data_IF_304197817117
#
_entry.id   IF_304197817117
#
_cell.length_a   1.000
_cell.length_b   1.000
_cell.length_c   1.000
_cell.angle_alpha   90.00
_cell.angle_beta   90.00
_cell.angle_gamma   90.00
#
_symmetry.space_group_name_H-M   'P 1'
#
loop_
_entity.id
_entity.type
_entity.pdbx_description
1 polymer ?
#
# COMPACT_ATOMS: atom_id res chain seq x y z
N UNK A 1 20.43 0.72 -6.04
CA UNK A 1 19.61 1.05 -4.89
C UNK A 1 19.77 -0.10 -3.50
N UNK A 2 19.93 -1.18 -3.58
CA UNK A 2 20.69 -1.94 -2.27
C UNK A 2 21.95 -1.48 -1.70
N UNK A 3 22.42 -1.25 -2.52
CA UNK A 3 23.96 -0.52 -2.07
C UNK A 3 23.97 0.70 -1.32
N UNK A 4 23.20 1.36 -2.16
CA UNK A 4 22.72 2.47 -1.32
C UNK A 4 22.21 2.24 -0.23
N UNK A 5 21.30 2.01 0.14
CA UNK A 5 20.43 1.39 1.39
C UNK A 5 21.36 0.61 2.34
N UNK A 6 22.09 -0.36 1.94
CA UNK A 6 22.55 -1.06 2.90
C UNK A 6 23.80 0.49 3.24
N UNK A 7 23.96 1.19 2.94
CA UNK A 7 25.22 1.87 3.50
C UNK A 7 24.80 3.25 4.58
N UNK A 8 23.62 3.41 4.16
CA UNK A 8 22.31 4.66 4.94
C UNK A 8 20.92 4.29 5.73
N UNK A 9 21.01 3.07 5.52
CA UNK A 9 19.77 2.66 6.13
C UNK A 9 20.22 1.61 7.36
N UNK A 10 20.14 2.23 8.44
CA UNK A 10 20.33 1.15 9.75
C UNK A 10 19.05 -0.07 9.44
N UNK A 11 19.77 -1.13 9.38
CA UNK A 11 18.68 -2.54 9.58
C UNK A 11 17.83 -2.77 10.63
N UNK A 12 16.15 -2.25 10.55
CA UNK A 12 15.59 -2.57 11.93
C UNK A 12 14.44 -3.57 11.40
N UNK A 13 14.28 -4.21 12.54
CA UNK A 13 12.98 -4.81 12.10
C UNK A 13 11.78 -4.74 12.58
N UNK A 14 10.30 -5.35 12.22
CA UNK A 14 9.07 -4.55 13.29
C UNK A 14 8.24 -4.29 12.19
N UNK A 15 7.64 -3.47 11.94
CA UNK A 15 6.54 -2.83 11.79
C UNK A 15 6.99 -1.21 10.93
N UNK A 16 6.66 -1.10 9.47
CA UNK A 16 6.94 0.02 8.96
C UNK A 16 6.23 0.69 8.60
N UNK A 17 5.41 1.74 8.08
CA UNK A 17 5.06 3.01 8.93
C UNK A 17 4.96 3.34 6.95
N UNK A 18 4.69 3.44 6.00
CA UNK A 18 4.40 4.35 4.57
C UNK A 18 3.65 4.66 4.22
N UNK A 19 3.30 6.58 4.91
CA UNK A 19 1.73 7.04 4.86
C UNK A 19 2.53 8.04 2.97
N UNK A 20 1.04 7.68 2.18
CA UNK A 20 1.30 8.67 1.11
C UNK A 20 2.21 7.41 -0.12
N UNK A 21 1.83 6.59 0.11
CA UNK A 21 2.52 5.49 -0.60
C UNK A 21 2.17 5.16 -1.93
N UNK A 22 0.54 4.73 -2.08
CA UNK A 22 -0.04 4.79 -3.30
C UNK A 22 0.33 2.76 -3.03
N UNK A 23 0.33 1.82 -4.26
CA UNK A 23 0.46 0.34 -4.14
C UNK A 23 1.95 0.60 -4.20
N UNK A 24 3.09 1.40 -3.79
CA UNK A 24 4.55 1.33 -3.82
C UNK A 24 5.31 0.35 -3.22
N UNK A 25 5.29 -1.01 -2.97
CA UNK A 25 5.51 -2.07 -2.27
C UNK A 25 7.07 -2.47 -2.90
N UNK A 26 7.47 -2.20 -4.24
CA UNK A 26 8.69 -2.02 -4.66
C UNK A 26 10.04 -1.01 -3.63
N UNK A 27 9.59 -0.04 -3.47
CA UNK A 27 10.41 0.60 -2.90
C UNK A 27 10.54 0.29 -1.33
N UNK A 28 9.39 -0.10 -0.65
CA UNK A 28 9.46 -0.64 0.83
C UNK A 28 10.11 -1.27 0.89
N UNK A 29 9.72 -3.12 -0.18
CA UNK A 29 10.42 -3.78 -0.22
C UNK A 29 12.22 -3.53 -0.07
N UNK A 30 12.75 -2.95 -1.15
CA UNK A 30 13.91 -2.81 -1.63
C UNK A 30 14.77 -1.94 -0.22
N UNK A 31 14.36 -0.64 0.24
CA UNK A 31 14.34 -0.64 1.58
C UNK A 31 14.63 -0.98 2.72
N UNK A 32 13.10 -1.77 2.81
CA UNK A 32 13.17 -2.40 4.45
C UNK A 32 12.84 -4.01 4.10
N UNK A 33 13.88 -4.77 3.62
CA UNK A 33 13.40 -6.13 3.45
C UNK A 33 13.76 -6.60 4.35
N UNK A 34 13.40 -6.67 5.66
CA UNK A 34 13.63 -7.10 7.13
C UNK A 34 12.25 -6.78 7.56
N UNK A 35 11.42 -5.94 7.51
CA UNK A 35 10.38 -5.80 7.40
C UNK A 35 9.08 -6.71 7.33
N UNK A 36 8.88 -7.68 8.90
CA UNK A 36 7.61 -8.37 9.13
C UNK A 36 6.24 -8.07 8.35
N UNK A 37 6.04 -6.67 8.75
CA UNK A 37 4.66 -6.07 8.66
C UNK A 37 4.96 -4.56 8.19
N UNK A 38 4.00 -4.23 7.21
CA UNK A 38 4.21 -3.00 6.33
C UNK A 38 3.13 -2.22 6.00
N UNK A 39 2.71 -0.80 6.48
CA UNK A 39 1.49 -0.96 7.12
C UNK A 39 1.74 0.63 5.67
N UNK A 40 0.70 0.36 4.50
CA UNK A 40 0.74 1.62 3.21
C UNK A 40 -0.72 2.11 3.30
N UNK A 41 -0.36 3.48 3.01
CA UNK A 41 -1.23 4.43 2.80
C UNK A 41 -1.66 4.90 1.65
N UNK A 42 -2.70 4.91 0.52
CA UNK A 42 -2.94 5.65 -0.28
C UNK A 42 -3.87 6.32 -1.09
N UNK A 43 -4.22 7.53 -1.97
CA UNK A 43 -5.28 7.40 -2.24
C UNK A 43 -6.05 6.56 -3.60
N UNK A 44 -5.76 5.59 -4.14
CA UNK A 44 -6.00 4.67 -4.90
C UNK A 44 -6.87 3.84 -4.13
N UNK A 45 -7.70 3.38 -4.73
CA UNK A 45 -9.03 1.93 -4.27
C UNK A 45 -8.43 0.87 -3.96
N UNK A 46 -8.58 0.41 -2.91
CA UNK A 46 -8.17 -1.17 -2.39
C UNK A 46 -8.14 -2.46 -3.46
N UNK A 47 -9.35 -2.12 -4.23
CA UNK A 47 -10.19 -3.42 -4.49
C UNK A 47 -10.50 -4.54 -3.87
N UNK A 48 -10.95 -5.47 -4.25
CA UNK A 48 -11.61 -6.76 -3.68
C UNK A 48 -10.76 -7.65 -3.62
N UNK A 49 -10.75 -8.48 -2.31
CA UNK A 49 -10.24 -9.45 -1.71
C UNK A 49 -10.74 -10.70 -2.59
N UNK A 50 -11.89 -10.97 -3.00
CA UNK A 50 -12.86 -11.87 -3.69
C UNK A 50 -13.21 -12.30 -5.15
N UNK A 51 -11.62 -11.26 -5.50
CA UNK A 51 -11.40 -11.62 -6.83
C UNK A 51 -10.90 -13.14 -6.83
N UNK A 52 -11.84 -13.75 -7.65
CA UNK A 52 -11.03 -15.06 -8.58
C UNK A 52 -10.33 -14.95 -9.59
N UNK A 53 -9.07 -14.86 -9.33
CA UNK A 53 -7.66 -14.74 -10.45
C UNK A 53 -8.23 -15.04 -11.57
N UNK A 54 -8.72 -16.44 -11.86
CA UNK A 54 -8.25 -17.48 -13.01
C UNK A 54 -9.68 -17.42 -13.69
N UNK A 55 -9.93 -15.99 -13.36
CA UNK A 55 -11.00 -15.21 -14.13
C UNK A 55 -10.44 -14.06 -15.01
N UNK A 56 -9.43 -13.68 -14.69
CA UNK A 56 -8.32 -12.50 -15.53
C UNK A 56 -7.76 -13.21 -16.58
N UNK A 57 -8.65 -13.75 -17.91
CA UNK A 57 -7.97 -13.96 -19.41
C UNK A 57 -8.02 -12.50 -20.35
N UNK A 58 -8.66 -11.31 -19.40
CA UNK A 58 -9.13 -10.09 -20.83
C UNK A 58 -7.25 -9.31 -21.03
N UNK A 59 -6.93 -9.22 -22.27
CA UNK A 59 -6.03 -8.70 -22.79
C UNK A 59 -5.60 -7.04 -21.89
N UNK A 60 -6.81 -6.47 -21.80
CA UNK A 60 -6.67 -5.24 -21.60
C UNK A 60 -6.18 -4.78 -19.97
N UNK A 61 -6.60 -5.68 -18.97
CA UNK A 61 -5.85 -5.83 -17.36
C UNK A 61 -4.29 -5.37 -17.58
N UNK A 62 -3.66 -6.51 -18.56
CA UNK A 62 -2.72 -6.29 -18.77
C UNK A 62 -2.00 -5.01 -19.23
N UNK A 63 -2.75 -4.49 -20.24
CA UNK A 63 -2.44 -3.33 -20.88
C UNK A 63 -2.36 -2.03 -19.60
N UNK A 64 -3.24 -1.71 -18.88
CA UNK A 64 -3.90 -1.29 -18.12
C UNK A 64 -2.52 -1.21 -16.77
N UNK A 65 -2.36 -2.39 -16.04
CA UNK A 65 -0.89 -2.75 -15.38
C UNK A 65 -0.20 -1.89 -16.17
N UNK A 66 0.23 -2.60 -17.11
CA UNK A 66 1.37 -1.92 -18.30
C UNK A 66 1.72 -0.53 -17.72
N UNK A 67 1.00 0.06 -18.12
CA UNK A 67 0.42 1.78 -18.15
C UNK A 67 0.39 2.17 -17.02
N UNK A 68 0.47 1.52 -15.41
CA UNK A 68 0.15 2.22 -14.21
C UNK A 68 1.27 1.82 -14.00
N UNK A 69 2.25 1.03 -14.25
CA UNK A 69 3.36 0.43 -14.01
C UNK A 69 4.81 1.54 -14.63
N UNK A 70 4.58 1.97 -15.96
CA UNK A 70 5.33 2.76 -16.69
C UNK A 70 5.02 4.14 -16.04
N UNK A 71 4.12 4.71 -15.71
CA UNK A 71 4.25 5.66 -14.35
C UNK A 71 4.68 5.75 -13.36
N UNK A 72 4.86 4.66 -12.49
CA UNK A 72 5.92 4.50 -11.77
C UNK A 72 7.66 4.42 -12.20
N UNK A 73 7.74 3.86 -13.11
CA UNK A 73 9.18 3.64 -13.60
C UNK A 73 9.83 4.97 -14.32
N UNK A 74 8.31 5.88 -14.79
CA UNK A 74 9.41 7.03 -15.52
C UNK A 74 9.12 8.03 -14.35
N UNK A 75 8.42 8.21 -13.53
CA UNK A 75 7.96 9.01 -12.82
C UNK A 75 8.62 8.67 -10.89
N UNK A 76 8.75 7.96 -10.88
CA UNK A 76 8.96 7.16 -9.18
C UNK A 76 8.11 7.75 -8.65
N UNK A 77 6.64 7.60 -9.16
CA UNK A 77 5.13 7.89 -7.92
C UNK A 77 4.05 7.48 -9.03
N UNK A 78 2.90 7.13 -8.45
CA UNK A 78 2.36 6.89 -8.77
C UNK A 78 0.81 7.94 -9.68
N UNK A 79 0.62 8.09 -10.55
CA UNK A 79 -0.56 9.02 -11.50
C UNK A 79 -1.58 8.66 -10.90
N UNK A 80 -2.29 9.21 -9.82
CA UNK A 80 -3.51 8.53 -9.01
C UNK A 80 -4.72 9.23 -9.87
N UNK A 81 -4.50 9.54 -10.48
CA UNK A 81 -5.88 10.13 -11.38
C UNK A 81 -5.80 9.10 -12.87
N UNK A 82 -5.04 8.78 -13.33
CA UNK A 82 -4.78 8.02 -14.46
C UNK A 82 -5.25 6.47 -13.89
N UNK A 83 -4.52 6.10 -12.59
CA UNK A 83 -5.32 4.64 -11.89
C UNK A 83 -6.05 4.71 -11.40
N UNK A 84 -6.75 5.85 -11.44
CA UNK A 84 -8.61 5.66 -11.23
C UNK A 84 -9.29 5.33 -12.36
N UNK A 85 -8.98 6.18 -13.06
CA UNK A 85 -9.62 5.52 -14.31
C UNK A 85 -9.42 4.39 -14.73
N UNK A 86 -8.20 3.96 -15.27
CA UNK A 86 -8.07 2.52 -15.37
C UNK A 86 -8.64 1.46 -14.73
N UNK A 87 -8.58 1.55 -13.45
CA UNK A 87 -8.97 0.93 -12.67
C UNK A 87 -10.54 0.71 -12.54
N UNK A 88 -11.13 1.62 -12.80
CA UNK A 88 -12.51 1.67 -12.11
C UNK A 88 -13.41 1.25 -13.55
N UNK A 89 -12.73 0.86 -14.59
CA UNK A 89 -13.24 0.32 -16.10
C UNK A 89 -12.79 -1.15 -16.10
N UNK A 90 -12.41 -2.13 -15.33
CA UNK A 90 -11.48 -3.13 -15.27
C UNK A 90 -12.74 -4.11 -14.41
N UNK A 91 -12.66 -5.16 -14.66
CA UNK A 91 -12.83 -6.13 -13.94
C UNK A 91 -11.93 -6.14 -12.57
N UNK A 92 -11.01 -6.19 -12.90
CA UNK A 92 -9.89 -5.81 -11.73
C UNK A 92 -9.74 -4.37 -11.45
N UNK A 93 -10.93 -4.09 -9.80
CA UNK A 93 -10.26 -2.86 -9.70
C UNK A 93 -9.23 -2.60 -8.49
N UNK A 94 -8.95 -1.75 -8.36
CA UNK A 94 -8.02 -0.99 -7.84
C UNK A 94 -6.35 -1.58 -7.28
N UNK A 95 -5.97 -1.43 -6.40
CA UNK A 95 -4.24 -1.46 -6.13
C UNK A 95 -3.47 -3.19 -6.43
N UNK A 96 -4.81 -3.84 -6.23
CA UNK A 96 -4.48 -5.31 -5.89
C UNK A 96 -3.62 -6.06 -7.42
N UNK A 97 -4.08 -5.70 -8.56
CA UNK A 97 -3.06 -5.96 -9.66
C UNK A 97 -1.35 -5.42 -9.85
N UNK A 98 -1.73 -4.25 -8.79
CA UNK A 98 -0.45 -3.76 -9.07
C UNK A 98 0.95 -4.23 -7.93
N UNK A 99 0.26 -4.45 -6.48
CA UNK A 99 1.01 -5.50 -5.74
C UNK A 99 0.98 -6.64 -6.14
N UNK A 100 -0.04 -7.68 -6.59
CA UNK A 100 0.36 -8.84 -7.44
C UNK A 100 1.74 -9.19 -8.13
N UNK A 101 1.73 -8.30 -9.12
CA UNK A 101 2.67 -8.20 -9.70
C UNK A 101 3.92 -8.03 -9.15
N UNK A 102 4.40 -7.05 -8.18
CA UNK A 102 5.57 -7.08 -7.51
C UNK A 102 5.43 -7.60 -6.28
N UNK A 103 4.90 -8.38 -5.89
CA UNK A 103 4.72 -9.46 -5.27
C UNK A 103 5.54 -10.75 -5.96
N UNK A 104 5.04 -10.84 -7.23
CA UNK A 104 5.69 -11.99 -8.38
C UNK A 104 6.76 -11.46 -8.55
N UNK A 105 7.16 -9.97 -8.86
CA UNK A 105 8.51 -9.61 -9.46
C UNK A 105 10.00 -9.99 -8.45
N UNK A 106 9.21 -9.39 -7.31
CA UNK A 106 10.10 -9.87 -5.67
C UNK A 106 10.28 -11.41 -5.58
N UNK A 107 9.79 -12.18 -6.01
CA UNK A 107 9.70 -13.51 -5.17
C UNK A 107 8.76 -13.86 -4.11
N UNK A 108 7.82 -13.19 -4.13
CA UNK A 108 6.69 -13.61 -2.84
C UNK A 108 5.79 -14.41 -3.53
N UNK A 109 5.15 -15.67 -3.53
CA UNK A 109 4.30 -16.24 -3.08
C UNK A 109 3.21 -15.57 -2.23
N UNK A 110 1.89 -15.49 -2.59
CA UNK A 110 0.58 -14.97 -2.14
C UNK A 110 0.01 -15.94 -1.22
N UNK A 111 -0.25 -16.33 -0.25
CA UNK A 111 -0.70 -17.00 0.54
C UNK A 111 -2.19 -16.71 0.88
N UNK A 112 -2.72 -15.43 1.57
CA UNK A 112 -3.83 -15.14 1.22
C UNK A 112 -4.35 -13.75 0.97
N UNK A 113 -5.17 -13.11 0.69
CA UNK A 113 -5.94 -12.05 0.20
C UNK A 113 -7.00 -11.44 1.53
N UNK A 114 -7.14 -10.78 2.22
CA UNK A 114 -8.49 -10.39 2.85
C UNK A 114 -8.55 -8.79 2.79
N UNK A 115 -9.99 -8.86 2.91
CA UNK A 115 -10.11 -7.17 3.39
C UNK A 115 -10.31 -7.22 4.56
N UNK A 116 -9.92 -6.15 4.63
CA UNK A 116 -10.00 -5.19 6.06
C UNK A 116 -10.67 -4.04 6.47
N UNK A 117 -10.49 -3.71 7.48
CA UNK A 117 -11.30 -2.46 8.08
C UNK A 117 -10.24 -2.11 9.47
N UNK A 118 -10.14 -0.88 9.24
CA UNK A 118 -9.08 0.27 10.28
C UNK A 118 -10.30 1.41 11.09
N UNK A 119 -10.16 0.90 12.11
CA UNK A 119 -11.56 0.84 13.27
C UNK A 119 -11.41 2.37 13.83
N UNK A 120 -11.68 3.18 14.48
CA UNK A 120 -11.71 4.43 15.27
C UNK A 120 -11.05 4.31 16.30
N UNK A 121 -10.80 2.76 17.02
CA UNK A 121 -9.65 2.60 17.98
C UNK A 121 -8.49 2.15 17.79
N UNK A 122 -8.31 2.35 16.23
CA UNK A 122 -6.94 1.93 15.28
C UNK A 122 -7.21 0.26 15.64
N UNK A 123 -7.93 -0.44 15.94
CA UNK A 123 -7.58 -1.77 15.32
C UNK A 123 -7.91 -2.25 14.01
N UNK A 124 -7.74 -2.74 13.28
CA UNK A 124 -7.50 -3.40 11.80
C UNK A 124 -7.93 -5.06 12.30
N UNK A 125 -9.34 -4.71 11.79
CA UNK A 125 -10.36 -6.33 11.88
C UNK A 125 -10.67 -6.89 10.29
N UNK A 126 -10.75 -7.79 10.18
CA UNK A 126 -10.64 -9.01 9.21
C UNK A 126 -12.40 -8.39 8.99
N UNK A 127 -13.16 -8.41 7.54
CA UNK A 127 -14.33 -8.06 7.24
C UNK A 127 -15.20 -9.27 7.22
N UNK A 128 -14.09 -11.22 6.92
CA UNK A 128 -14.78 -11.66 7.25
C UNK A 128 -15.77 -12.43 8.55
N UNK A 129 -14.53 -11.84 9.65
CA UNK A 129 -15.38 -12.17 10.74
C UNK A 129 -16.18 -10.84 10.90
N UNK A 130 -16.34 -10.02 10.87
CA UNK A 130 -17.08 -9.05 11.39
C UNK A 130 -18.08 -8.67 10.60
N UNK A 131 -19.03 -9.00 10.13
CA UNK A 131 -20.31 -8.70 9.12
C UNK A 131 -20.94 -7.61 9.80
N UNK A 132 -20.91 -7.03 10.83
CA UNK A 132 -21.59 -5.72 11.44
C UNK A 132 -20.51 -4.90 11.47
N UNK A 133 -19.06 -4.62 11.39
CA UNK A 133 -18.55 -3.63 11.48
C UNK A 133 -18.30 -2.25 10.76
N UNK A 134 -19.02 -1.45 11.26
CA UNK A 134 -19.11 -0.31 10.85
C UNK A 134 -17.15 0.30 10.86
N UNK A 135 -16.27 0.03 10.10
CA UNK A 135 -14.98 0.31 10.08
C UNK A 135 -14.99 1.65 9.21
N UNK A 136 -14.06 2.54 9.50
CA UNK A 136 -13.72 4.06 9.44
C UNK A 136 -13.34 3.54 7.53
N UNK A 137 -12.05 2.70 7.16
CA UNK A 137 -11.50 2.66 6.38
C UNK A 137 -11.24 1.15 5.91
N UNK A 138 -12.13 1.29 4.64
CA UNK A 138 -11.43 -0.24 4.34
C UNK A 138 -10.35 0.44 3.47
N UNK A 139 -9.51 -1.41 3.79
CA UNK A 139 -8.13 -1.50 3.35
C UNK A 139 -7.94 -3.30 2.89
N UNK A 140 -7.00 -3.54 2.59
CA UNK A 140 -6.60 -5.20 2.22
C UNK A 140 -5.50 -5.23 2.66
N UNK A 141 -5.55 -6.71 3.60
CA UNK A 141 -4.50 -6.95 3.92
C UNK A 141 -3.49 -8.53 3.27
N UNK A 142 -2.33 -8.24 2.46
CA UNK A 142 -1.58 -9.63 1.89
C UNK A 142 -0.93 -10.22 2.80
N UNK A 143 -0.98 -11.34 3.11
CA UNK A 143 -0.14 -12.48 3.48
C UNK A 143 0.70 -13.06 2.29
N UNK A 144 1.89 -12.47 2.25
CA UNK A 144 3.06 -13.80 1.44
C UNK A 144 3.75 -14.23 2.14
N UNK A 145 4.73 -15.09 1.31
CA UNK A 145 5.62 -15.67 1.61
C UNK A 145 6.80 -15.80 0.91
N UNK A 146 7.95 -15.71 1.50
CA UNK A 146 9.19 -15.59 0.54
C UNK A 146 10.31 -16.46 1.38
N UNK A 147 11.05 -17.17 1.26
CA UNK A 147 12.62 -18.08 1.93
C UNK A 147 11.52 -18.84 3.57
N UNK A 148 9.93 -19.10 3.12
CA UNK A 148 9.85 -19.38 4.65
C UNK A 148 9.18 -18.81 5.30
N UNK A 149 9.65 -17.27 5.21
CA UNK A 149 9.55 -16.15 6.27
C UNK A 149 8.00 -15.56 5.55
N UNK A 150 6.77 -15.34 6.64
CA UNK A 150 5.67 -14.84 6.65
C UNK A 150 5.52 -13.26 5.75
N UNK A 151 5.24 -12.61 5.88
CA UNK A 151 5.45 -10.84 5.35
C UNK A 151 4.13 -10.30 5.28
N UNK A 152 3.51 -9.80 5.87
CA UNK A 152 2.01 -8.60 5.99
C UNK A 152 1.83 -7.58 5.98
N UNK A 153 1.45 -7.23 4.40
CA UNK A 153 0.93 -6.05 3.73
C UNK A 153 -0.21 -5.40 3.95
N UNK A 154 -0.56 -4.23 4.50
CA UNK A 154 -1.74 -3.74 5.17
C UNK A 154 -1.59 -2.17 3.70
N UNK A 155 -2.81 -2.40 3.04
CA UNK A 155 -2.97 -1.13 2.31
C UNK A 155 -4.37 -0.34 2.39
N UNK A 156 -4.10 0.95 2.73
CA UNK A 156 -5.75 1.88 3.10
C UNK A 156 -5.93 2.56 1.95
N UNK A 157 -6.68 3.02 1.78
CA UNK A 157 -7.63 4.09 1.13
C UNK A 157 -7.44 4.82 1.58
N UNK A 158 -6.94 5.88 2.00
CA UNK A 158 -7.54 6.84 3.01
C UNK A 158 -6.96 8.30 2.69
N UNK A 159 -7.57 9.29 2.36
CA UNK A 159 -6.97 10.95 1.93
C UNK A 159 -6.33 11.68 3.23
N UNK A 160 -4.78 11.41 3.47
CA UNK A 160 -3.99 12.23 4.41
C UNK A 160 -4.01 13.68 4.15
N UNK A 161 -4.36 14.25 3.21
CA UNK A 161 -4.05 15.44 2.92
C UNK A 161 -5.13 16.69 4.30
N UNK A 162 -4.43 17.20 4.74
CA UNK A 162 -4.83 18.22 5.52
C UNK A 162 -5.90 18.72 5.16
N UNK A 163 -7.45 18.30 5.70
CA UNK A 163 -8.52 19.06 4.92
C UNK A 163 -8.57 20.35 5.12
N UNK A 164 -9.13 21.20 3.89
CA UNK A 164 -8.76 22.28 3.64
C UNK A 164 -7.63 22.70 4.57
N UNK A 165 -6.89 24.03 4.00
CA UNK A 165 -5.79 25.24 3.81
C UNK A 165 -6.20 26.25 5.24
N UNK A 166 -7.68 26.36 5.91
CA UNK A 166 -7.92 27.04 6.85
C UNK A 166 -7.97 26.23 8.18
N UNK A 167 -8.12 25.12 8.22
CA UNK A 167 -8.22 24.19 9.58
C UNK A 167 -6.82 23.06 9.51
N UNK A 168 -5.99 23.81 10.74
CA UNK A 168 -4.59 23.09 10.44
C UNK A 168 -4.55 21.96 11.00
N UNK A 169 -5.19 21.16 10.99
CA UNK A 169 -5.41 19.55 11.61
C UNK A 169 -5.07 18.80 11.31
N UNK A 170 -4.19 18.09 9.99
CA UNK A 170 -4.08 17.61 9.69
C UNK A 170 -4.10 16.13 10.30
N UNK A 171 -2.77 15.29 10.93
CA UNK A 171 -3.08 13.98 11.50
C UNK A 171 -3.83 13.86 12.74
N UNK A 172 -4.42 15.36 12.72
CA UNK A 172 -5.36 15.41 14.01
C UNK A 172 -6.77 15.13 13.26
N UNK A 173 -7.03 14.99 12.28
CA UNK A 173 -8.78 14.56 11.71
C UNK A 173 -8.05 13.01 11.24
N UNK A 174 -7.45 12.43 12.07
CA UNK A 174 -6.92 10.92 11.72
C UNK A 174 -6.50 10.60 12.77
N UNK A 175 -7.01 10.43 14.15
CA UNK A 175 -6.35 9.84 15.81
C UNK A 175 -6.13 8.62 15.59
N UNK A 176 -7.12 7.63 14.64
CA UNK A 176 -6.89 5.98 14.54
C UNK A 176 -5.09 5.77 14.21
N UNK A 177 -5.27 6.75 12.94
CA UNK A 177 -3.81 6.12 12.82
C UNK A 177 -2.87 5.79 13.79
N UNK A 178 -2.75 7.24 14.97
CA UNK A 178 -2.44 7.02 15.86
C UNK A 178 -1.97 6.32 16.69
N UNK A 179 -3.35 5.71 17.01
CA UNK A 179 -3.50 4.89 17.91
C UNK A 179 -3.21 3.31 17.07
N UNK A 180 -3.13 3.46 15.78
CA UNK A 180 -2.84 2.06 15.16
C UNK A 180 -1.47 1.71 15.26
N UNK A 181 -0.91 3.17 14.70
CA UNK A 181 0.74 2.86 15.24
C UNK A 181 1.18 2.50 16.39
N UNK A 182 0.63 3.48 17.34
CA UNK A 182 0.84 2.89 19.22
C UNK A 182 0.99 1.02 19.20
N UNK A 183 -0.33 0.40 18.32
CA UNK A 183 -0.71 -1.13 18.54
C UNK A 183 0.29 -1.48 17.64
N UNK A 184 0.83 -1.14 16.61
CA UNK A 184 1.77 -2.21 16.20
C UNK A 184 3.16 -2.03 16.56
N UNK A 185 3.18 -0.69 17.60
CA UNK A 185 4.73 -0.35 18.12
C UNK A 185 5.99 0.70 16.95
N UNK A 186 4.40 1.22 16.44
CA UNK A 186 5.76 1.64 15.01
C UNK A 186 6.70 2.56 15.48
N UNK A 187 8.04 2.13 14.77
CA UNK A 187 8.99 2.95 15.19
C UNK A 187 10.09 3.57 13.72
N UNK A 188 8.91 3.29 12.53
CA UNK A 188 9.65 3.02 11.53
C UNK A 188 9.23 4.33 10.61
N UNK A 189 9.26 5.31 10.22
CA UNK A 189 8.34 5.29 9.17
C UNK A 189 8.78 5.84 7.96
N UNK A 190 8.63 5.67 6.58
CA UNK A 190 9.15 5.73 5.34
C UNK A 190 8.26 7.08 4.81
N UNK A 191 9.13 7.74 3.80
CA UNK A 191 8.60 9.13 3.82
C UNK A 191 9.23 9.02 1.99
N UNK A 192 8.96 9.29 0.88
CA UNK A 192 8.93 9.07 -0.59
C UNK A 192 9.29 10.61 -0.96
N UNK A 193 10.10 11.40 -1.62
CA UNK A 193 9.93 12.74 -1.64
C UNK A 193 9.87 12.69 -3.24
N UNK A 194 9.55 13.52 -3.99
CA UNK A 194 9.25 13.47 -5.36
C UNK A 194 10.63 14.53 -5.53
N UNK A 195 11.80 13.45 -5.98
CA UNK A 195 12.96 13.89 -6.38
C UNK A 195 13.23 14.37 -7.23
N UNK A 196 11.90 14.08 -8.51
CA UNK A 196 11.93 14.73 -9.92
C UNK A 196 12.28 16.04 -9.87
N UNK A 197 11.37 16.99 -8.86
CA UNK A 197 11.37 17.99 -8.49
C UNK A 197 13.21 18.68 -8.51
N UNK A 198 14.17 18.03 -8.08
CA UNK A 198 14.95 18.90 -7.97
C UNK A 198 16.08 18.01 -8.87
N UNK A 199 15.73 17.68 -9.92
CA UNK A 199 16.58 17.54 -11.06
C UNK A 199 16.43 18.63 -12.65
N UNK A 200 15.84 19.70 -12.15
CA UNK A 200 15.22 20.65 -12.91
C UNK A 200 15.96 21.99 -12.55
N UNK A 201 17.05 21.90 -11.83
CA UNK A 201 17.75 22.92 -11.51
C UNK A 201 19.54 23.09 -11.96
#
# INVERSE_FOLDING_TARGET
>A
MSVWRDKNISVSQGTLFYPFSGPDFLHANVFFPNYDTIVMIGLEPTGSADVKLSQYTDPQVFSDITRSLSAILNHSFFLTKAMAVDFTNTKLNGTLPVFMHFFSRTGYSIYSVEDVFLKSNGEIVNMKENKSVEGLYKGVCYQVIKNNKLKLIYYFSMNLMDGNYNNNNGLKDHPEIGLMMNRFNIKTTYLKAASYLLHND
#
